data_IF_133601364684
#
_entry.id   IF_133601364684
#
_cell.length_a   1.000
_cell.length_b   1.000
_cell.length_c   1.000
_cell.angle_alpha   90.00
_cell.angle_beta   90.00
_cell.angle_gamma   90.00
#
_symmetry.space_group_name_H-M   'P 1'
#
loop_
_entity.id
_entity.type
_entity.pdbx_description
1 polymer ?
#
# COMPACT_ATOMS: atom_id res chain seq x y z
N UNK A 1 2.86 53.87 -2.66
CA UNK A 1 2.86 52.81 -1.63
C UNK A 1 2.85 51.52 -2.34
N UNK A 2 4.11 50.68 -2.19
CA UNK A 2 4.10 49.39 -2.75
C UNK A 2 3.79 48.72 -2.03
N UNK A 3 2.64 48.06 -2.80
CA UNK A 3 1.45 46.53 -1.79
C UNK A 3 2.62 45.18 -2.26
N UNK A 4 3.05 44.94 -0.74
CA UNK A 4 3.81 43.56 -0.60
C UNK A 4 2.60 42.68 -1.17
N UNK A 5 2.68 42.05 -1.99
CA UNK A 5 2.05 40.52 -2.23
C UNK A 5 2.64 39.81 -1.62
N UNK A 6 2.32 38.74 -0.63
CA UNK A 6 2.90 38.07 0.26
C UNK A 6 1.89 36.91 -0.80
N UNK A 7 2.98 36.17 -1.69
CA UNK A 7 3.01 35.18 -2.24
C UNK A 7 3.50 33.82 -1.06
N UNK A 8 2.01 33.05 -0.89
CA UNK A 8 2.14 31.93 0.02
C UNK A 8 2.26 30.93 -1.19
N UNK A 9 3.45 30.37 -0.69
CA UNK A 9 4.07 29.37 -1.81
C UNK A 9 3.82 27.99 -0.58
N UNK A 10 2.49 27.39 -1.08
CA UNK A 10 2.38 25.95 -0.76
C UNK A 10 2.89 25.02 -2.47
N UNK A 11 3.62 23.86 -2.14
CA UNK A 11 3.77 23.55 -3.11
C UNK A 11 2.46 22.80 -4.13
N UNK A 12 2.30 22.15 -4.59
CA UNK A 12 1.09 21.48 -5.76
C UNK A 12 1.44 20.51 -4.98
N UNK A 13 -0.29 19.91 -4.27
CA UNK A 13 -0.07 18.59 -3.84
C UNK A 13 0.37 17.13 -4.14
N UNK A 14 1.64 16.37 -3.98
CA UNK A 14 1.52 15.03 -4.65
C UNK A 14 1.52 14.01 -3.50
N UNK A 15 1.74 12.77 -3.93
CA UNK A 15 2.08 11.74 -3.73
C UNK A 15 3.35 11.46 -2.85
N UNK A 16 3.27 11.78 -1.51
CA UNK A 16 4.16 11.51 -0.15
C UNK A 16 4.82 10.06 -0.49
N UNK A 17 4.30 9.00 -0.47
CA UNK A 17 4.07 7.81 -0.10
C UNK A 17 5.08 6.74 -1.13
N UNK A 18 5.38 7.67 -2.30
CA UNK A 18 5.96 7.08 -3.85
C UNK A 18 7.58 6.83 -3.64
N UNK A 19 8.11 8.34 -2.73
CA UNK A 19 9.87 8.31 -1.78
C UNK A 19 9.09 7.66 -0.63
N UNK A 20 8.76 7.36 -0.09
CA UNK A 20 8.65 6.32 1.41
C UNK A 20 9.15 4.96 0.93
N UNK A 21 9.37 4.37 2.43
CA UNK A 21 9.49 3.36 2.81
C UNK A 21 8.41 2.70 3.49
N UNK A 22 7.90 1.21 2.73
CA UNK A 22 6.69 1.04 3.39
C UNK A 22 7.52 -0.77 3.75
N UNK A 23 6.81 -0.82 5.11
CA UNK A 23 7.25 -2.21 5.38
C UNK A 23 5.88 -3.02 6.12
N UNK A 24 5.65 -4.55 6.30
CA UNK A 24 4.16 -4.66 6.54
C UNK A 24 4.74 -6.18 7.72
N UNK A 25 4.03 -6.35 8.44
CA UNK A 25 4.28 -7.85 9.46
C UNK A 25 3.59 -9.11 8.34
N UNK A 26 3.08 -9.06 7.38
CA UNK A 26 2.57 -9.94 6.72
C UNK A 26 2.70 -9.63 5.05
N UNK A 27 2.67 -10.46 4.54
CA UNK A 27 2.66 -10.56 3.13
C UNK A 27 2.12 -11.95 2.32
N UNK A 28 0.99 -11.77 1.60
CA UNK A 28 0.51 -12.88 0.79
C UNK A 28 1.55 -13.59 0.56
N UNK A 29 1.87 -14.96 0.56
CA UNK A 29 2.45 -16.03 -0.17
C UNK A 29 4.01 -16.08 0.48
N UNK A 30 4.23 -15.57 1.52
CA UNK A 30 5.76 -15.52 2.16
C UNK A 30 5.82 -17.21 2.56
N UNK A 31 5.01 -17.62 3.15
CA UNK A 31 5.02 -19.04 3.80
C UNK A 31 5.08 -20.34 2.16
N UNK A 32 4.91 -19.57 1.16
CA UNK A 32 4.78 -20.72 0.17
C UNK A 32 3.27 -20.13 -0.28
N UNK A 33 3.05 -20.54 -2.02
CA UNK A 33 1.77 -20.22 -2.34
C UNK A 33 0.54 -20.73 -1.75
N UNK A 34 -0.12 -19.58 -1.80
CA UNK A 34 -1.96 -19.54 -0.54
C UNK A 34 -3.05 -19.25 -2.02
N UNK A 35 -3.97 -19.73 -2.07
CA UNK A 35 -5.16 -19.40 -2.49
C UNK A 35 -5.95 -18.09 -2.28
N UNK A 36 -6.34 -17.34 -3.15
CA UNK A 36 -7.24 -16.14 -2.25
C UNK A 36 -8.36 -16.61 -3.25
N UNK A 37 -9.40 -15.70 -2.28
CA UNK A 37 -11.20 -15.28 -3.84
C UNK A 37 -11.63 -14.21 -2.85
N UNK A 38 -12.27 -13.36 -4.20
CA UNK A 38 -13.02 -12.36 -3.67
C UNK A 38 -14.33 -12.36 -3.18
N UNK A 39 -14.48 -12.25 -2.07
CA UNK A 39 -15.97 -12.54 -1.31
C UNK A 39 -17.10 -11.39 -1.70
N UNK A 40 -16.87 -10.25 -2.42
CA UNK A 40 -17.47 -9.71 -3.42
C UNK A 40 -17.47 -9.64 -4.88
N UNK A 41 -18.46 -9.88 -5.55
CA UNK A 41 -18.13 -9.92 -6.74
C UNK A 41 -18.73 -11.23 -7.86
N UNK A 42 -18.04 -11.63 -9.06
CA UNK A 42 -17.86 -12.55 -9.65
C UNK A 42 -16.76 -13.27 -8.89
N UNK A 43 -17.03 -15.21 -8.83
CA UNK A 43 -16.06 -15.87 -7.81
C UNK A 43 -14.78 -15.41 -8.25
N UNK A 44 -13.78 -14.28 -8.21
CA UNK A 44 -12.30 -14.51 -8.41
C UNK A 44 -11.26 -14.69 -7.37
N UNK A 45 -10.92 -16.20 -7.97
CA UNK A 45 -9.77 -16.74 -7.25
C UNK A 45 -8.80 -16.65 -7.70
N UNK A 46 -7.54 -16.60 -7.09
CA UNK A 46 -6.04 -16.97 -7.72
C UNK A 46 -5.18 -17.12 -6.32
N UNK A 47 -4.09 -17.57 -7.37
CA UNK A 47 -2.70 -17.64 -6.01
C UNK A 47 -1.66 -16.46 -6.10
N UNK A 48 -1.55 -16.80 -5.11
CA UNK A 48 -0.69 -15.75 -4.31
C UNK A 48 0.76 -16.27 -4.28
N UNK A 49 2.03 -16.04 -4.63
CA UNK A 49 3.23 -16.90 -4.25
C UNK A 49 4.66 -15.27 -4.03
N UNK A 50 4.79 -15.43 -3.23
CA UNK A 50 5.95 -13.89 -3.30
C UNK A 50 7.11 -14.38 -4.02
N UNK A 51 7.34 -15.35 -4.13
CA UNK A 51 8.50 -15.70 -5.24
C UNK A 51 8.52 -15.58 -6.88
N UNK A 52 6.64 -15.46 -6.92
CA UNK A 52 6.54 -15.23 -8.43
C UNK A 52 6.43 -13.81 -8.39
N UNK A 53 6.77 -13.71 -10.04
CA UNK A 53 6.53 -11.75 -10.35
C UNK A 53 5.22 -11.59 -10.31
N UNK A 54 4.52 -12.23 -10.95
CA UNK A 54 3.46 -11.43 -11.53
C UNK A 54 2.24 -12.41 -10.47
N UNK A 55 2.63 -12.90 -9.53
CA UNK A 55 1.24 -13.57 -8.31
C UNK A 55 1.68 -12.92 -7.11
N UNK A 56 2.97 -11.71 -7.19
CA UNK A 56 4.01 -11.48 -5.77
C UNK A 56 2.73 -10.10 -5.47
N UNK A 57 2.34 -9.94 -4.74
CA UNK A 57 1.88 -8.51 -3.78
C UNK A 57 2.48 -7.79 -2.63
N UNK A 58 3.89 -7.42 -2.99
CA UNK A 58 4.67 -6.86 -1.83
C UNK A 58 3.87 -5.50 -1.39
N UNK A 59 4.66 -5.00 -0.41
CA UNK A 59 4.17 -3.73 -0.05
C UNK A 59 4.69 -2.82 -0.45
N UNK A 60 5.97 -2.40 -1.41
CA UNK A 60 6.23 -1.12 -2.02
C UNK A 60 4.83 -1.33 -3.56
N UNK A 61 4.17 -2.63 -3.63
CA UNK A 61 3.30 -2.37 -4.58
C UNK A 61 2.42 -1.27 -4.24
N UNK A 62 2.02 -0.83 -3.09
CA UNK A 62 0.96 -0.19 -2.63
C UNK A 62 0.96 1.23 -2.41
N UNK A 63 2.90 1.79 -3.08
CA UNK A 63 3.15 2.92 -3.00
C UNK A 63 4.05 2.91 -4.35
N UNK A 64 3.83 2.19 -5.48
CA UNK A 64 4.54 2.49 -6.34
C UNK A 64 4.06 3.28 -7.42
N UNK A 65 2.67 3.85 -7.55
CA UNK A 65 2.25 4.55 -8.12
C UNK A 65 1.69 3.85 -9.84
N UNK A 66 1.72 2.23 -9.34
CA UNK A 66 0.84 1.79 -10.62
C UNK A 66 -0.51 1.75 -10.05
N UNK A 67 -1.73 1.14 -11.38
CA UNK A 67 -3.05 1.24 -10.78
C UNK A 67 -3.31 -0.26 -11.10
N UNK A 68 -2.59 -1.39 -11.16
CA UNK A 68 -2.56 -2.43 -11.64
C UNK A 68 -1.53 -3.45 -10.61
N UNK A 69 -0.80 -2.95 -9.87
CA UNK A 69 -0.58 -3.74 -8.76
C UNK A 69 -1.27 -3.18 -7.43
N UNK A 70 -0.62 -3.91 -6.49
CA UNK A 70 -1.19 -3.66 -5.18
C UNK A 70 -0.48 -4.81 -3.86
N UNK A 71 -0.50 -4.31 -2.70
CA UNK A 71 -0.16 -5.27 -1.57
C UNK A 71 -1.23 -5.79 -1.16
N UNK A 72 -1.01 -7.26 -0.52
CA UNK A 72 -2.01 -8.36 -0.03
C UNK A 72 -1.49 -8.87 1.23
N UNK A 73 -2.77 -9.23 1.93
CA UNK A 73 -2.10 -10.07 3.30
C UNK A 73 -2.56 -11.29 3.34
N UNK A 74 -2.04 -12.46 4.00
CA UNK A 74 -2.03 -13.45 3.85
C UNK A 74 -3.70 -13.31 4.15
N UNK A 75 -4.00 -14.91 3.98
CA UNK A 75 -5.60 -15.49 3.99
C UNK A 75 -6.21 -15.26 5.41
N UNK A 76 -7.39 -15.40 5.64
CA UNK A 76 -8.07 -16.05 6.71
C UNK A 76 -7.55 -17.63 6.88
N UNK A 77 -7.69 -18.10 6.18
CA UNK A 77 -7.34 -19.43 5.98
C UNK A 77 -6.14 -19.97 6.77
N UNK A 78 -4.91 -18.90 6.51
CA UNK A 78 -3.39 -19.42 6.88
C UNK A 78 -3.35 -19.45 7.93
N UNK A 79 -4.44 -18.28 8.57
CA UNK A 79 -4.31 -18.11 10.11
C UNK A 79 -4.95 -17.05 10.69
N UNK A 80 -5.79 -17.56 12.22
CA UNK A 80 -6.45 -15.96 12.84
C UNK A 80 -5.92 -15.19 13.22
N UNK A 81 -4.91 -14.79 13.26
CA UNK A 81 -3.48 -13.94 13.38
C UNK A 81 -3.79 -12.74 12.74
N UNK A 82 -4.22 -12.97 11.09
CA UNK A 82 -4.36 -12.32 9.82
C UNK A 82 -5.39 -11.59 10.07
N UNK A 83 -6.46 -11.41 11.44
CA UNK A 83 -7.63 -10.56 11.13
C UNK A 83 -7.14 -9.32 11.88
N UNK A 84 -5.66 -9.42 11.90
CA UNK A 84 -5.23 -7.89 11.99
C UNK A 84 -3.31 -7.73 11.46
N UNK A 85 -3.17 -6.75 10.74
CA UNK A 85 -1.82 -6.70 9.78
C UNK A 85 -1.23 -5.77 10.20
N UNK A 86 -0.73 -4.94 9.91
CA UNK A 86 0.45 -3.62 10.68
C UNK A 86 1.32 -3.05 9.05
N UNK A 87 0.82 -2.41 8.69
CA UNK A 87 1.90 -1.78 7.38
C UNK A 87 2.34 -0.60 8.12
N UNK A 88 3.67 -0.16 8.11
CA UNK A 88 4.09 0.80 8.47
C UNK A 88 5.28 1.92 7.14
N UNK A 89 4.74 2.49 7.41
CA UNK A 89 4.65 3.96 6.03
C UNK A 89 5.56 4.93 7.05
N UNK A 90 6.81 5.09 6.61
CA UNK A 90 7.76 6.31 6.63
C UNK A 90 7.95 7.08 5.45
N UNK A 91 7.32 8.29 5.71
CA UNK A 91 7.43 8.82 4.32
C UNK A 91 8.75 9.81 4.25
N UNK A 92 9.62 9.21 5.06
CA UNK A 92 11.25 9.77 5.68
C UNK A 92 10.86 11.64 5.01
N UNK A 93 10.13 12.47 5.59
CA UNK A 93 10.03 13.52 5.19
C UNK A 93 9.42 14.74 7.18
N UNK A 94 10.14 15.71 7.25
CA UNK A 94 9.58 16.57 8.04
C UNK A 94 8.13 17.34 7.79
N UNK A 95 6.99 17.23 7.31
CA UNK A 95 6.21 17.87 7.16
C UNK A 95 5.30 18.13 8.44
N UNK A 96 4.62 19.43 8.03
CA UNK A 96 3.61 19.52 9.35
C UNK A 96 2.71 19.18 9.26
N UNK A 97 1.65 18.64 7.89
CA UNK A 97 0.15 18.22 7.79
C UNK A 97 0.43 17.92 6.51
N UNK A 98 -0.15 16.30 6.65
CA UNK A 98 -0.54 15.03 5.45
C UNK A 98 -1.74 14.31 5.96
N UNK A 99 -2.28 14.16 4.43
CA UNK A 99 -3.58 13.34 4.56
C UNK A 99 -3.44 12.11 4.12
N UNK A 100 -3.59 10.90 4.61
CA UNK A 100 -3.64 9.73 4.39
C UNK A 100 -5.29 9.24 3.50
N UNK A 101 -4.66 9.17 2.30
CA UNK A 101 -6.07 8.42 1.48
C UNK A 101 -5.39 6.42 1.14
N UNK A 102 -6.10 5.66 1.69
CA UNK A 102 -6.26 4.43 1.16
C UNK A 102 -7.74 3.78 0.13
N UNK A 103 -6.96 2.95 -0.27
CA UNK A 103 -8.30 2.27 -1.21
C UNK A 103 -8.30 1.05 -0.46
N UNK A 104 -9.35 0.16 -1.00
CA UNK A 104 -9.68 -1.08 -0.59
C UNK A 104 -9.94 -1.66 -1.46
#
# INVERSE_FOLDING_TARGET
MKHSFSVTLYPEPFNLAVGGVITSNATCGEDGPETWCRLRGHHQCGVCDSRSQDKGHPPQAAIDNRADTWWQSPTLHSGQQYNYVTLTLDLRQVSTKNYFFYQH
#
